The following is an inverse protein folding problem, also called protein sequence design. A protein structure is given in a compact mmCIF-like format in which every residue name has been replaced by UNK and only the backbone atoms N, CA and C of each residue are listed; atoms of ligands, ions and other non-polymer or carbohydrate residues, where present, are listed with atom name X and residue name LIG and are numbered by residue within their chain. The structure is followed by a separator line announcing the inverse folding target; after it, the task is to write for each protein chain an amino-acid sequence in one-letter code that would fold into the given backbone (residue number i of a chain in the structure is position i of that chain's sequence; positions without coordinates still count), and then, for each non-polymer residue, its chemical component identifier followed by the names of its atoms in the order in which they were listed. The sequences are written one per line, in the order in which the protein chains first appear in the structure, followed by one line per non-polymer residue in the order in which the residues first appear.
data_IF_137019634372
#
_entry.id   IF_137019634372
#
_cell.length_a   1.000
_cell.length_b   1.000
_cell.length_c   1.000
_cell.angle_alpha   90.00
_cell.angle_beta   90.00
_cell.angle_gamma   90.00
#
_symmetry.space_group_name_H-M   'P 1'
#
loop_
_entity.id
_entity.type
_entity.pdbx_description
1 polymer ?
#
# COMPACT_ATOMS: atom_id res chain seq x y z
N UNK A 1 -22.55 22.29 -25.90
CA UNK A 1 -21.33 21.82 -24.90
C UNK A 1 -21.50 22.23 -23.32
N UNK A 2 -21.72 21.63 -22.64
CA UNK A 2 -21.72 21.99 -21.28
C UNK A 2 -19.75 21.55 -20.79
N UNK A 3 -19.48 22.75 -20.48
CA UNK A 3 -18.43 22.61 -19.69
C UNK A 3 -18.24 21.98 -18.51
N UNK A 4 -17.55 20.72 -18.29
CA UNK A 4 -17.40 20.38 -16.76
C UNK A 4 -16.73 21.13 -16.23
N UNK A 5 -17.02 22.36 -14.89
CA UNK A 5 -15.81 22.84 -14.25
C UNK A 5 -15.24 21.39 -13.45
N UNK A 6 -14.36 21.86 -13.45
CA UNK A 6 -12.98 20.65 -12.75
C UNK A 6 -13.11 20.98 -11.57
N UNK A 7 -14.11 20.78 -10.38
CA UNK A 7 -14.27 20.77 -8.86
C UNK A 7 -12.49 20.86 -8.59
N UNK A 8 -11.89 22.05 -8.25
CA UNK A 8 -10.84 22.44 -7.85
C UNK A 8 -10.74 21.52 -6.48
N UNK A 9 -10.30 20.67 -5.57
CA UNK A 9 -10.34 20.42 -4.45
C UNK A 9 -10.21 21.24 -3.52
N UNK A 10 -10.42 21.38 -2.32
CA UNK A 10 -11.04 22.15 -1.28
C UNK A 10 -9.45 22.43 -0.75
N UNK A 11 -8.96 23.82 -0.49
CA UNK A 11 -7.94 23.95 0.12
C UNK A 11 -7.82 23.83 1.42
N UNK A 12 -8.95 24.07 2.49
CA UNK A 12 -9.18 23.62 3.34
C UNK A 12 -9.54 22.68 4.18
N UNK A 13 -8.47 22.17 5.25
CA UNK A 13 -8.22 21.19 5.43
C UNK A 13 -8.66 21.15 6.85
N UNK A 14 -9.18 19.97 7.40
CA UNK A 14 -9.99 20.19 8.65
C UNK A 14 -9.37 19.97 9.31
N UNK A 15 -8.35 19.36 9.80
CA UNK A 15 -7.07 19.27 10.53
C UNK A 15 -6.49 18.23 10.70
N UNK A 16 -5.94 17.61 11.46
CA UNK A 16 -4.69 16.90 11.36
C UNK A 16 -5.00 15.80 12.12
N UNK A 17 -4.53 14.71 11.54
CA UNK A 17 -4.68 12.97 11.69
C UNK A 17 -3.58 12.04 11.71
N UNK A 18 -3.03 11.37 13.00
CA UNK A 18 -2.38 10.16 13.28
C UNK A 18 -2.58 9.20 12.91
N UNK A 19 -1.59 9.11 11.82
CA UNK A 19 -1.43 7.97 10.94
C UNK A 19 -0.91 6.28 11.81
N UNK A 20 -0.88 5.28 12.12
CA UNK A 20 -2.12 4.25 10.93
C UNK A 20 -3.63 4.21 12.12
N UNK A 21 -3.41 5.23 12.66
CA UNK A 21 -4.80 5.31 13.50
C UNK A 21 -5.93 5.69 12.45
N UNK A 22 -7.49 5.04 12.53
CA UNK A 22 -8.74 5.26 11.60
C UNK A 22 -9.44 6.27 12.87
N UNK A 23 -10.20 7.17 12.01
CA UNK A 23 -10.45 8.29 12.11
C UNK A 23 -11.19 8.51 13.13
N UNK A 24 -12.13 7.24 13.25
CA UNK A 24 -13.37 6.85 14.47
C UNK A 24 -12.60 6.34 16.24
N UNK A 25 -11.03 6.13 15.77
CA UNK A 25 -10.08 6.07 16.68
C UNK A 25 -9.54 7.31 17.75
N UNK A 26 -9.59 7.32 18.87
CA UNK A 26 -9.35 8.46 19.87
C UNK A 26 -8.25 8.70 19.78
N UNK A 27 -7.20 8.20 19.09
CA UNK A 27 -5.52 8.40 18.92
C UNK A 27 -5.37 8.83 17.74
N UNK A 28 -6.21 8.34 16.79
CA UNK A 28 -6.38 9.36 15.39
C UNK A 28 -6.11 11.00 15.79
N UNK A 29 -6.80 11.50 16.51
CA UNK A 29 -6.81 12.77 17.03
C UNK A 29 -8.35 13.59 16.32
N UNK A 30 -9.11 12.78 15.80
CA UNK A 30 -10.26 13.06 14.85
C UNK A 30 -11.58 12.53 15.50
N UNK A 31 -11.79 11.74 15.95
CA UNK A 31 -12.94 11.20 16.96
C UNK A 31 -13.89 11.42 15.56
N UNK A 32 -13.66 11.01 14.31
CA UNK A 32 -15.39 11.24 13.84
C UNK A 32 -15.43 9.82 12.70
N UNK A 33 -16.43 9.19 12.86
CA UNK A 33 -17.09 8.37 12.03
C UNK A 33 -17.20 9.00 10.78
N UNK A 34 -16.88 8.16 9.37
CA UNK A 34 -16.73 8.27 8.40
C UNK A 34 -18.33 7.53 8.16
N UNK A 35 -18.84 8.49 7.04
CA UNK A 35 -20.29 7.88 5.95
C UNK A 35 -20.00 7.54 5.27
N UNK A 36 -21.04 6.45 4.59
CA UNK A 36 -21.42 6.48 3.46
C UNK A 36 -21.36 7.59 2.46
N UNK A 37 -20.58 6.88 1.00
CA UNK A 37 -20.64 8.25 0.63
C UNK A 37 -19.60 9.65 0.76
N UNK A 38 -19.49 9.54 1.86
CA UNK A 38 -18.43 10.38 2.13
C UNK A 38 -16.86 9.83 1.18
N UNK A 39 -16.00 11.06 1.81
CA UNK A 39 -14.38 10.68 1.19
C UNK A 39 -13.43 11.17 2.14
N UNK A 40 -12.57 10.64 2.56
CA UNK A 40 -11.62 10.72 4.07
C UNK A 40 -10.24 11.33 2.98
N UNK A 41 -9.66 12.38 2.98
CA UNK A 41 -8.47 12.89 1.97
C UNK A 41 -7.66 13.24 3.28
N UNK A 42 -6.09 12.08 3.12
CA UNK A 42 -4.97 12.37 3.77
C UNK A 42 -3.93 13.55 2.90
N UNK A 43 -3.52 14.37 3.51
CA UNK A 43 -2.74 15.04 2.66
C UNK A 43 -0.88 14.67 3.10
N UNK A 44 0.08 14.51 3.16
CA UNK A 44 1.04 15.01 3.37
C UNK A 44 2.22 15.58 2.20
N UNK A 45 2.97 16.76 2.75
CA UNK A 45 4.42 16.62 2.25
C UNK A 45 5.59 15.68 2.31
N UNK A 46 6.26 15.91 1.35
CA UNK A 46 7.89 15.12 1.84
C UNK A 46 8.79 15.60 1.38
N UNK A 47 9.51 16.09 1.31
CA UNK A 47 10.77 16.46 0.73
C UNK A 47 12.07 15.47 0.63
N UNK A 48 12.34 15.77 -1.13
CA UNK A 48 13.29 14.89 -1.35
C UNK A 48 14.67 15.52 -2.03
N UNK A 49 15.68 15.76 -1.41
CA UNK A 49 16.62 16.90 -1.81
C UNK A 49 17.40 16.54 -3.06
N UNK A 50 17.25 15.00 -3.33
CA UNK A 50 17.61 14.19 -4.59
C UNK A 50 16.59 12.79 -5.06
N UNK A 51 16.89 12.77 -5.97
CA UNK A 51 16.33 11.51 -6.68
C UNK A 51 17.50 10.95 -7.59
N UNK A 52 17.74 9.97 -5.99
CA UNK A 52 18.45 9.13 -6.32
C UNK A 52 18.17 8.07 -7.90
N UNK A 53 19.76 7.82 -9.05
CA UNK A 53 19.53 7.16 -10.61
C UNK A 53 19.32 5.99 -10.35
N UNK A 54 18.43 5.12 -10.91
CA UNK A 54 18.73 3.79 -11.09
C UNK A 54 17.69 3.45 -10.11
N UNK A 55 17.02 4.12 -8.83
CA UNK A 55 16.06 4.03 -8.09
C UNK A 55 14.65 4.26 -7.94
N UNK A 56 13.40 3.30 -7.53
CA UNK A 56 12.40 3.86 -7.49
C UNK A 56 11.95 3.41 -6.47
N UNK A 57 10.92 5.06 -5.75
CA UNK A 57 10.41 5.06 -4.78
C UNK A 57 9.04 4.84 -4.84
N UNK A 58 9.06 3.80 -3.68
CA UNK A 58 7.80 2.89 -3.38
C UNK A 58 7.07 3.49 -1.99
N UNK A 59 5.88 3.75 -2.15
CA UNK A 59 4.97 3.99 -1.52
C UNK A 59 4.01 2.41 -0.79
N UNK A 60 4.26 2.20 0.49
CA UNK A 60 3.72 1.26 0.98
C UNK A 60 2.60 1.42 1.93
N UNK A 61 1.41 0.73 1.87
CA UNK A 61 0.35 0.75 3.20
C UNK A 61 0.35 -0.78 3.35
N UNK A 62 0.02 -0.91 4.79
CA UNK A 62 -0.47 -1.79 5.48
C UNK A 62 -1.37 -2.79 5.51
N UNK A 63 -2.35 -1.76 5.22
CA UNK A 63 -4.09 -1.64 4.73
C UNK A 63 -4.59 -0.25 4.69
N UNK A 64 -5.30 -0.30 4.32
CA UNK A 64 -6.42 1.02 3.82
C UNK A 64 -7.61 0.69 3.49
N UNK A 65 -8.64 0.67 4.24
CA UNK A 65 -10.20 0.33 4.40
C UNK A 65 -11.36 1.43 3.65
N UNK A 66 -11.94 1.31 2.88
CA UNK A 66 -11.21 0.11 1.51
C UNK A 66 -11.00 0.32 0.32
N UNK A 67 -11.63 1.56 -0.48
CA UNK A 67 -11.99 1.93 -1.84
C UNK A 67 -10.42 3.07 -1.34
N UNK A 68 -9.01 2.91 -2.18
CA UNK A 68 -7.82 3.74 -2.12
C UNK A 68 -7.72 4.49 -3.44
N UNK A 69 -7.56 5.31 -3.47
CA UNK A 69 -6.84 6.06 -4.63
C UNK A 69 -5.56 7.36 -4.01
N UNK A 70 -4.42 7.05 -4.30
CA UNK A 70 -2.97 7.45 -4.48
C UNK A 70 -2.79 8.65 -5.34
N UNK A 71 -2.48 10.14 -4.71
CA UNK A 71 -1.81 10.79 -5.63
C UNK A 71 -0.63 11.59 -5.16
N UNK A 72 0.60 11.49 -5.99
CA UNK A 72 1.42 12.55 -6.11
C UNK A 72 1.32 13.42 -6.77
N UNK A 73 1.35 14.72 -5.86
CA UNK A 73 1.96 16.39 -7.05
C UNK A 73 0.39 16.15 -8.07
N UNK A 74 -0.39 15.99 -7.44
CA UNK A 74 -2.20 15.85 -8.01
C UNK A 74 -2.36 14.98 -9.39
N UNK A 75 -1.41 13.95 -9.61
CA UNK A 75 -1.84 13.15 -10.25
C UNK A 75 -1.74 11.73 -10.02
N UNK A 76 -2.92 10.95 -10.42
CA UNK A 76 -3.19 9.65 -9.48
C UNK A 76 -1.78 8.87 -10.38
N UNK A 77 -1.45 8.12 -9.03
CA UNK A 77 -0.22 7.63 -9.37
C UNK A 77 -0.61 5.72 -8.64
N UNK A 78 -1.73 5.47 -8.34
CA UNK A 78 -2.50 3.79 -8.17
C UNK A 78 -3.51 4.43 -7.22
N UNK A 79 -4.09 2.95 -6.85
CA UNK A 79 -4.92 2.85 -5.83
C UNK A 79 -5.32 0.94 -5.52
N UNK A 80 -5.94 1.24 -4.60
CA UNK A 80 -6.45 -0.71 -4.11
C UNK A 80 -7.62 -0.63 -3.86
N UNK A 81 -8.36 -1.64 -3.88
CA UNK A 81 -9.66 -1.86 -3.54
C UNK A 81 -9.90 -3.19 -2.37
N UNK A 82 -10.53 -3.09 -1.31
CA UNK A 82 -10.06 -3.73 0.04
C UNK A 82 -9.07 -3.32 0.96
N UNK A 83 -9.96 -3.90 2.26
CA UNK A 83 -9.63 -3.14 3.80
C UNK A 83 -8.72 -3.90 4.25
N UNK A 84 -7.84 -4.85 3.81
CA UNK A 84 -7.41 -5.89 4.47
C UNK A 84 -5.89 -6.31 3.82
N UNK A 85 -5.27 -6.16 2.86
CA UNK A 85 -4.31 -6.67 1.86
C UNK A 85 -3.59 -5.37 1.93
N UNK A 86 -2.15 -5.40 2.19
CA UNK A 86 -1.43 -4.77 1.93
C UNK A 86 -0.98 -4.37 0.33
N UNK A 87 -0.73 -3.02 -0.10
CA UNK A 87 -0.40 -2.75 -1.41
C UNK A 87 0.87 -2.34 -1.56
N UNK A 88 1.66 -2.03 -2.42
CA UNK A 88 2.56 -0.67 -2.94
C UNK A 88 2.14 -0.03 -4.03
N UNK A 89 2.60 1.17 -4.06
CA UNK A 89 2.24 2.37 -5.16
C UNK A 89 3.97 3.06 -5.53
N UNK A 90 4.16 2.57 -7.02
CA UNK A 90 5.55 3.53 -7.59
C UNK A 90 5.20 5.06 -8.12
N UNK A 91 5.80 5.63 -7.24
CA UNK A 91 5.89 7.30 -6.88
C UNK A 91 7.03 7.52 -7.44
N UNK A 92 7.75 6.99 -8.16
CA UNK A 92 8.97 7.57 -9.42
C UNK A 92 8.63 8.34 -10.25
N UNK A 93 7.64 7.71 -11.32
CA UNK A 93 7.35 8.87 -12.65
C UNK A 93 6.60 10.33 -12.10
N UNK A 94 6.06 10.58 -10.74
CA UNK A 94 5.38 11.90 -10.29
C UNK A 94 6.39 12.29 -9.23
N UNK A 95 7.66 12.07 -9.52
CA UNK A 95 8.23 12.83 -8.21
C UNK A 95 9.06 13.88 -8.85
N UNK A 96 9.34 15.02 -7.81
CA UNK A 96 10.38 15.98 -8.39
C UNK A 96 11.52 16.38 -7.37
N UNK A 97 12.55 16.99 -7.64
CA UNK A 97 13.55 17.04 -6.68
C UNK A 97 13.22 18.45 -5.68
N UNK A 98 12.91 18.43 -4.41
CA UNK A 98 12.57 19.35 -3.55
C UNK A 98 11.06 18.99 -2.80
N UNK A 99 9.95 19.86 -2.57
CA UNK A 99 8.98 19.31 -2.44
C UNK A 99 7.38 18.53 -3.17
N UNK A 100 7.49 17.24 -2.84
CA UNK A 100 6.30 16.83 -3.47
C UNK A 100 4.91 16.38 -2.08
N UNK A 101 3.93 16.78 -3.06
CA UNK A 101 2.29 16.33 -2.47
C UNK A 101 2.11 15.24 -2.34
N UNK A 102 2.03 14.60 -1.64
CA UNK A 102 0.91 12.83 -1.32
C UNK A 102 -0.67 13.19 -1.13
N UNK A 103 -1.57 13.01 -1.79
CA UNK A 103 -2.84 13.16 -1.00
C UNK A 103 -3.44 11.35 -1.46
N UNK A 104 -4.11 10.95 -0.24
CA UNK A 104 -4.98 9.37 -0.44
C UNK A 104 -6.24 9.84 -0.05
N UNK A 105 -7.44 9.83 -0.96
CA UNK A 105 -8.31 9.57 -0.93
C UNK A 105 -8.78 8.27 -0.58
N UNK A 106 -9.98 8.49 0.25
CA UNK A 106 -10.56 6.36 1.01
C UNK A 106 -11.67 6.98 0.88
N UNK A 107 -12.46 6.23 0.47
CA UNK A 107 -14.04 5.96 0.65
C UNK A 107 -14.34 4.75 1.34
N UNK A 108 -14.71 4.56 1.80
CA UNK A 108 -15.96 3.33 3.01
C UNK A 108 -17.03 3.45 3.06
N UNK A 109 -17.53 2.46 2.79
CA UNK A 109 -19.35 2.50 2.85
C UNK A 109 -19.80 1.36 3.74
N UNK A 110 -18.68 0.79 4.36
CA UNK A 110 -18.88 0.03 5.50
C UNK A 110 -19.97 -1.24 5.20
N UNK A 111 -21.17 -1.07 6.23
CA UNK A 111 -22.26 -2.16 6.44
C UNK A 111 -23.09 -1.64 5.21
N UNK A 112 -22.87 -1.31 4.45
CA UNK A 112 -24.30 -0.44 3.66
C UNK A 112 -23.94 -0.94 2.26
N UNK A 113 -23.09 -2.04 1.58
CA UNK A 113 -22.57 -2.63 0.64
C UNK A 113 -22.30 -4.06 1.19
N UNK A 114 -21.56 -4.72 0.06
CA UNK A 114 -21.54 -6.30 -0.01
C UNK A 114 -19.82 -6.29 0.62
N UNK A 115 -18.89 -5.12 0.57
CA UNK A 115 -17.98 -5.58 0.60
C UNK A 115 -17.41 -6.42 2.02
N UNK A 116 -16.27 -7.32 2.12
CA UNK A 116 -15.63 -7.98 3.33
C UNK A 116 -15.55 -6.52 4.62
N UNK A 117 -16.33 -6.90 5.61
CA UNK A 117 -16.10 -5.50 6.78
C UNK A 117 -16.29 -6.06 7.98
N UNK A 118 -16.07 -7.84 8.25
CA UNK A 118 -15.74 -8.63 9.59
C UNK A 118 -17.23 -8.12 10.05
N UNK A 119 -17.41 -7.50 11.20
CA UNK A 119 -18.15 -7.36 12.63
C UNK A 119 -18.42 -5.91 12.72
N UNK A 120 -18.24 -5.12 11.96
CA UNK A 120 -18.15 -3.62 11.87
C UNK A 120 -19.71 -3.37 11.15
N UNK A 121 -20.08 -2.14 11.82
CA UNK A 121 -21.24 -1.62 11.91
C UNK A 121 -21.09 0.26 11.94
N UNK A 122 -22.26 0.86 11.86
CA UNK A 122 -22.15 2.18 11.41
C UNK A 122 -23.32 2.55 13.33
N UNK A 123 -23.72 1.39 13.60
CA UNK A 123 -24.52 1.29 14.67
C UNK A 123 -23.74 0.42 15.60
N UNK A 124 -23.11 0.27 16.36
CA UNK A 124 -22.33 -0.61 16.99
C UNK A 124 -23.42 -0.93 18.21
N UNK A 125 -22.68 -2.68 18.83
CA UNK A 125 -23.93 -2.90 19.59
C UNK A 125 -23.72 -4.58 19.81
N UNK A 126 -24.24 -5.17 20.65
CA UNK A 126 -24.51 -6.45 20.38
C UNK A 126 -23.23 -7.25 20.08
N UNK A 127 -22.67 -7.74 19.10
CA UNK A 127 -21.96 -8.65 18.87
C UNK A 127 -20.93 -7.64 17.62
N UNK A 128 -21.62 -6.47 17.24
CA UNK A 128 -21.09 -5.41 16.23
C UNK A 128 -20.15 -4.59 16.61
N UNK A 129 -18.78 -4.44 15.95
CA UNK A 129 -18.18 -3.30 16.67
C UNK A 129 -18.30 -1.68 15.94
N UNK A 130 -17.47 -0.83 16.62
CA UNK A 130 -17.59 0.35 15.50
C UNK A 130 -16.93 0.22 14.31
N UNK A 131 -17.56 0.92 13.45
CA UNK A 131 -16.56 0.60 12.17
C UNK A 131 -15.57 1.72 11.98
N UNK A 132 -14.29 1.37 11.28
CA UNK A 132 -13.26 1.82 10.66
C UNK A 132 -13.04 1.51 9.59
N UNK A 133 -12.84 3.47 9.29
CA UNK A 133 -12.53 3.26 7.59
C UNK A 133 -10.99 4.24 7.96
N UNK A 134 -10.25 4.37 6.26
CA UNK A 134 -9.34 4.54 5.94
C UNK A 134 -7.82 3.84 6.30
N UNK A 135 -6.78 4.30 6.41
CA UNK A 135 -5.63 4.24 6.95
C UNK A 135 -5.45 3.46 7.99
N UNK A 136 -5.44 2.55 8.54
CA UNK A 136 -5.31 1.43 9.71
C UNK A 136 -4.23 0.54 9.61
N UNK A 137 -3.11 0.50 9.14
CA UNK A 137 -2.28 -0.17 9.33
C UNK A 137 -0.87 0.76 8.74
N UNK A 138 0.07 0.82 9.34
CA UNK A 138 1.37 1.66 8.74
C UNK A 138 1.58 1.51 7.42
N UNK A 139 2.08 2.96 7.02
CA UNK A 139 2.70 3.73 5.40
C UNK A 139 3.88 3.80 6.25
N UNK A 140 4.94 3.49 5.17
CA UNK A 140 6.36 3.85 4.80
C UNK A 140 6.71 4.15 3.18
N UNK A 141 7.78 4.43 2.96
CA UNK A 141 8.15 4.85 1.92
C UNK A 141 9.78 3.94 1.75
N UNK A 142 9.84 3.37 0.50
CA UNK A 142 11.55 2.70 0.37
C UNK A 142 12.26 3.28 -0.99
N UNK A 143 13.60 3.09 -0.96
CA UNK A 143 14.12 3.30 -2.04
C UNK A 143 14.43 1.73 -2.74
N UNK A 144 14.09 1.30 -4.06
CA UNK A 144 14.55 -0.10 -4.25
C UNK A 144 15.29 0.47 -5.50
N UNK A 145 15.89 -0.84 -5.85
CA UNK A 145 16.47 -0.75 -7.39
C UNK A 145 15.96 -0.78 -8.66
N UNK A 146 15.89 -0.88 -10.02
CA UNK A 146 14.69 -0.86 -10.86
C UNK A 146 14.46 -2.13 -11.06
N UNK A 147 15.40 -3.51 -10.30
CA UNK A 147 14.87 -4.68 -10.52
C UNK A 147 14.80 -4.63 -9.16
N UNK A 148 13.55 -5.48 -8.27
CA UNK A 148 13.52 -5.98 -6.96
C UNK A 148 12.83 -7.11 -6.74
N UNK A 149 12.80 -7.76 -5.32
CA UNK A 149 12.09 -8.89 -4.85
C UNK A 149 10.83 -7.95 -4.62
N UNK A 150 10.00 -8.21 -5.83
CA UNK A 150 8.44 -7.27 -5.30
C UNK A 150 7.57 -8.71 -3.95
N UNK A 151 7.75 -9.96 -4.05
CA UNK A 151 6.78 -10.84 -2.89
C UNK A 151 7.87 -12.17 -2.95
N UNK A 152 8.01 -12.64 -1.74
CA UNK A 152 8.48 -13.48 -1.76
C UNK A 152 7.69 -14.62 -1.11
N UNK A 153 7.22 -15.78 -1.07
CA UNK A 153 6.51 -17.05 -0.96
C UNK A 153 7.69 -17.61 0.19
N UNK A 154 7.12 -18.88 1.16
CA UNK A 154 7.67 -19.06 2.32
C UNK A 154 7.27 -20.66 2.40
N UNK A 155 7.16 -21.40 1.69
CA UNK A 155 6.39 -22.45 2.46
C UNK A 155 7.41 -23.75 2.96
N UNK A 156 7.33 -23.69 4.00
CA UNK A 156 7.31 -25.03 5.22
C UNK A 156 7.27 -26.26 4.21
N UNK A 157 8.16 -27.19 4.81
CA UNK A 157 8.09 -28.83 4.39
C UNK A 157 8.61 -28.93 5.30
N UNK A 158 7.82 -29.37 6.59
CA UNK A 158 7.50 -30.46 7.68
C UNK A 158 8.35 -31.73 7.72
N UNK A 159 7.98 -32.57 6.47
CA UNK A 159 8.83 -33.86 6.67
C UNK A 159 9.97 -33.74 6.65
N UNK A 160 10.62 -33.26 5.97
CA UNK A 160 12.34 -32.57 5.26
C UNK A 160 12.62 -31.43 6.75
N UNK A 161 11.83 -31.62 7.38
CA UNK A 161 12.35 -30.17 8.00
C UNK A 161 13.26 -28.76 7.49
N UNK A 162 12.53 -28.80 6.24
CA UNK A 162 12.78 -27.71 5.18
C UNK A 162 11.89 -26.53 4.93
N UNK A 163 12.68 -25.74 4.10
CA UNK A 163 11.82 -24.39 3.84
C UNK A 163 11.98 -24.06 2.15
N UNK A 164 11.05 -23.97 1.61
CA UNK A 164 11.46 -23.41 -0.01
C UNK A 164 10.89 -22.31 -0.11
N UNK A 165 11.41 -21.39 -0.67
CA UNK A 165 11.65 -20.16 -0.49
C UNK A 165 11.73 -19.75 -1.86
N UNK A 166 10.10 -19.00 -2.57
CA UNK A 166 10.57 -18.50 -3.66
C UNK A 166 9.92 -16.62 -4.09
N UNK A 167 11.07 -16.40 -4.74
CA UNK A 167 11.00 -14.89 -4.69
C UNK A 167 10.68 -14.17 -6.89
N UNK A 168 9.55 -13.49 -6.00
CA UNK A 168 9.47 -12.90 -7.19
C UNK A 168 9.80 -11.94 -7.98
N UNK A 169 10.35 -11.01 -8.55
CA UNK A 169 10.93 -10.08 -9.14
C UNK A 169 9.94 -9.20 -10.02
N UNK A 170 10.11 -7.82 -9.63
CA UNK A 170 9.65 -7.18 -10.65
C UNK A 170 10.19 -6.27 -11.63
N UNK A 171 9.77 -6.65 -12.90
CA UNK A 171 11.06 -6.30 -13.87
C UNK A 171 10.45 -4.82 -14.69
N UNK A 172 11.42 -4.06 -15.14
CA UNK A 172 10.83 -2.97 -15.19
C UNK A 172 10.63 -3.36 -16.90
N UNK A 173 9.49 -2.59 -17.69
CA UNK A 173 9.57 -3.09 -18.97
C UNK A 173 8.38 -4.11 -19.63
N UNK A 174 7.68 -4.62 -18.95
CA UNK A 174 6.47 -5.10 -19.45
C UNK A 174 5.32 -3.94 -18.91
N UNK A 175 5.01 -3.28 -20.05
CA UNK A 175 3.72 -2.32 -19.90
C UNK A 175 2.57 -3.01 -18.74
N UNK A 176 2.23 -2.07 -17.93
CA UNK A 176 1.16 -2.14 -17.08
C UNK A 176 -0.04 -1.42 -18.58
N UNK A 177 -0.03 -2.50 -19.17
CA UNK A 177 -1.54 -2.54 -19.51
C UNK A 177 -2.39 -2.69 -18.51
N UNK A 178 -3.42 -1.77 -18.30
CA UNK A 178 -4.45 -1.38 -17.33
C UNK A 178 -5.60 -2.66 -17.70
N UNK A 179 -5.76 -3.97 -17.21
CA UNK A 179 -6.31 -5.22 -17.31
C UNK A 179 -6.59 -5.27 -15.99
N UNK A 180 -7.81 -4.38 -15.89
CA UNK A 180 -9.00 -5.08 -14.80
C UNK A 180 -8.82 -6.25 -13.94
N UNK A 181 -9.09 -6.04 -12.59
CA UNK A 181 -8.91 -6.75 -11.50
C UNK A 181 -10.10 -7.13 -11.11
N UNK A 182 -10.71 -8.34 -12.72
CA UNK A 182 -11.46 -9.37 -11.97
C UNK A 182 -10.94 -10.62 -11.86
N UNK A 183 -11.48 -10.98 -11.10
CA UNK A 183 -10.97 -12.60 -10.31
C UNK A 183 -10.58 -13.24 -11.40
N UNK A 184 -9.68 -14.34 -11.88
CA UNK A 184 -9.14 -14.76 -12.51
C UNK A 184 -7.43 -15.15 -12.53
N UNK A 185 -6.87 -16.06 -12.11
CA UNK A 185 -5.79 -16.58 -12.30
C UNK A 185 -4.95 -16.79 -13.30
N UNK A 186 -3.74 -15.85 -13.62
CA UNK A 186 -2.89 -16.53 -14.56
C UNK A 186 -1.27 -15.84 -14.03
N UNK A 187 -0.58 -16.50 -13.46
CA UNK A 187 0.62 -16.57 -13.42
C UNK A 187 1.43 -16.38 -14.99
N UNK A 188 2.14 -15.67 -15.12
CA UNK A 188 3.44 -15.47 -16.06
C UNK A 188 4.83 -15.88 -15.35
N UNK A 189 4.58 -17.17 -14.75
CA UNK A 189 6.30 -17.56 -13.71
C UNK A 189 7.35 -17.47 -14.31
N UNK A 190 8.55 -16.44 -14.00
CA UNK A 190 9.38 -16.65 -13.96
C UNK A 190 9.86 -17.67 -12.88
N UNK A 191 9.82 -18.81 -13.07
CA UNK A 191 10.88 -19.73 -11.90
C UNK A 191 12.54 -19.34 -12.39
N UNK A 192 12.91 -19.01 -11.42
CA UNK A 192 14.45 -19.00 -11.11
C UNK A 192 14.74 -19.43 -10.03
N UNK A 193 15.66 -20.63 -10.51
CA UNK A 193 15.65 -21.64 -9.07
C UNK A 193 16.93 -20.65 -8.67
N UNK A 194 16.95 -20.39 -7.24
CA UNK A 194 17.88 -19.74 -6.51
C UNK A 194 18.66 -20.89 -6.09
N UNK A 195 19.81 -21.11 -6.35
CA UNK A 195 21.04 -21.82 -5.71
C UNK A 195 21.65 -21.68 -4.49
N UNK A 196 21.56 -22.64 -3.60
CA UNK A 196 21.99 -21.91 -1.99
C UNK A 196 23.44 -21.61 -2.49
N UNK A 197 24.34 -20.50 -2.39
CA UNK A 197 25.35 -20.35 -2.53
C UNK A 197 26.06 -20.92 -1.38
N UNK A 198 27.50 -21.09 -1.81
CA UNK A 198 28.69 -21.52 -1.21
C UNK A 198 28.92 -21.20 -0.14
N UNK A 199 28.92 -22.20 0.61
CA UNK A 199 29.39 -22.68 1.76
C UNK A 199 30.96 -21.78 2.00
N UNK A 200 30.97 -20.40 2.11
CA UNK A 200 32.55 -20.16 2.42
C UNK A 200 33.15 -21.43 4.07
N UNK A 201 33.95 -22.21 3.96
CA UNK A 201 34.96 -22.76 4.82
C UNK A 201 35.38 -21.61 5.76
N UNK A 202 35.05 -22.05 6.45
CA UNK A 202 35.66 -20.92 8.18
C UNK A 202 37.09 -22.53 8.11
N UNK A 203 38.27 -21.93 7.74
CA UNK A 203 39.38 -22.50 8.34
C UNK A 203 39.61 -22.00 9.53
N UNK A 204 39.94 -23.33 9.99
CA UNK A 204 40.41 -23.08 11.63
C UNK A 204 41.45 -22.71 11.55
N UNK A 205 41.50 -22.08 12.35
CA UNK A 205 43.00 -21.61 13.38
C UNK A 205 43.22 -22.32 14.68
N UNK A 206 43.95 -23.23 14.60
CA UNK A 206 44.83 -24.39 15.79
C UNK A 206 45.61 -23.44 16.61
N UNK A 207 45.11 -23.88 17.61
CA UNK A 207 45.89 -23.59 19.17
C UNK A 207 47.47 -23.11 19.23
N UNK A 208 47.45 -21.88 20.45
CA UNK A 208 48.50 -22.55 21.64
C UNK A 208 48.08 -21.90 22.78
#
# INVERSE_FOLDING_TARGET
MRSRKRRKCQKQRDGKILVPFSPECDASGVKRQLLPKEYLWYFRTIQLPKIPAGKRLLLQFGAVDQDAVIYCNGKRAGGHLGGYLSFSVDLTPYLKTGENELAVKVRDETDTDWKGRGKQSLTPGGMFYTAQSGIWQSVWMEWVPETYLERIVITPEYDTASVKSTGFPQRTGCGTDEKNYGAGERSAGCEGDLRPGDERKRGGADSR
#
